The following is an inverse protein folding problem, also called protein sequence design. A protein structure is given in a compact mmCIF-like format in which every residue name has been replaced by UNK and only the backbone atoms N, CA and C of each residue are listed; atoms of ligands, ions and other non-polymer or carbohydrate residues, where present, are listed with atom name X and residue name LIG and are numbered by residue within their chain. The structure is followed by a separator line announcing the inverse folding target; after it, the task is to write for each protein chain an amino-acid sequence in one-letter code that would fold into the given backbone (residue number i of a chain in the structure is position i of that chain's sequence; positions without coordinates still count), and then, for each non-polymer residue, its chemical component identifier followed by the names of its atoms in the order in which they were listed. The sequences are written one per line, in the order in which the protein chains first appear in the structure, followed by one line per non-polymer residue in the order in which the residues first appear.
data_IF_694753764098
#
_entry.id   IF_694753764098
#
_cell.length_a   1.000
_cell.length_b   1.000
_cell.length_c   1.000
_cell.angle_alpha   90.00
_cell.angle_beta   90.00
_cell.angle_gamma   90.00
#
_symmetry.space_group_name_H-M   'P 1'
#
loop_
_entity.id
_entity.type
_entity.pdbx_description
1 polymer ?
#
# COMPACT_ATOMS: atom_id res chain seq x y z
N UNK A 1 -18.38 8.72 -4.04
CA UNK A 1 -19.21 9.61 -4.27
C UNK A 1 -19.67 10.45 -3.38
N UNK A 2 -18.98 11.81 -3.55
CA UNK A 2 -19.71 12.62 -3.00
C UNK A 2 -21.45 12.97 -3.13
N UNK A 3 -22.27 12.24 -1.74
CA UNK A 3 -23.46 13.09 -2.54
C UNK A 3 -23.92 13.91 -1.64
N UNK A 4 -24.01 15.51 -2.03
CA UNK A 4 -24.88 16.39 -0.96
C UNK A 4 -25.96 16.10 -1.66
N UNK A 5 -26.64 16.24 0.30
CA UNK A 5 -28.13 15.89 0.27
C UNK A 5 -28.71 17.51 0.57
N UNK A 6 -29.06 18.15 -0.47
CA UNK A 6 -29.93 19.32 -0.38
C UNK A 6 -30.96 19.03 0.13
N UNK A 7 -31.70 19.83 1.49
CA UNK A 7 -32.84 19.96 1.79
C UNK A 7 -32.80 19.55 3.28
N UNK A 8 -32.71 20.07 4.14
CA UNK A 8 -32.96 20.72 5.55
C UNK A 8 -33.32 22.23 5.91
N UNK A 9 -34.87 22.35 5.87
CA UNK A 9 -35.29 23.82 5.88
C UNK A 9 -35.26 23.99 7.67
N UNK A 10 -34.42 24.71 7.93
CA UNK A 10 -34.06 25.26 9.25
C UNK A 10 -35.41 25.58 9.60
N UNK A 11 -36.17 25.29 10.97
CA UNK A 11 -37.42 26.30 11.42
C UNK A 11 -36.42 27.51 12.09
N UNK A 12 -37.44 28.75 11.86
CA UNK A 12 -36.90 29.67 12.88
C UNK A 12 -36.60 30.18 14.33
N UNK A 13 -36.29 28.98 14.56
CA UNK A 13 -36.31 29.48 16.25
C UNK A 13 -34.99 28.63 16.90
N UNK A 14 -34.23 28.32 15.93
CA UNK A 14 -32.51 27.66 15.93
C UNK A 14 -31.78 28.72 15.85
N UNK A 15 -32.12 29.83 16.42
CA UNK A 15 -30.66 30.92 16.20
C UNK A 15 -29.67 30.58 17.50
N UNK A 16 -28.82 29.46 17.39
CA UNK A 16 -27.69 29.23 17.70
C UNK A 16 -27.20 28.30 17.28
N UNK A 17 -27.37 27.35 16.51
CA UNK A 17 -26.92 26.15 16.28
C UNK A 17 -26.58 26.33 15.00
N UNK A 18 -27.42 26.85 13.93
CA UNK A 18 -27.75 26.90 12.66
C UNK A 18 -25.91 27.45 11.77
N UNK A 19 -25.53 28.21 12.44
CA UNK A 19 -24.03 28.50 12.46
C UNK A 19 -23.01 27.69 12.82
N UNK A 20 -22.95 26.95 13.39
CA UNK A 20 -21.96 25.61 13.51
C UNK A 20 -22.58 24.65 12.61
N UNK A 21 -23.18 24.63 11.81
CA UNK A 21 -24.18 23.26 10.98
C UNK A 21 -23.41 23.82 9.98
N UNK A 22 -23.41 25.20 9.17
CA UNK A 22 -22.97 25.36 7.89
C UNK A 22 -21.82 25.38 7.80
N UNK A 23 -21.06 24.86 8.95
CA UNK A 23 -19.62 25.00 8.98
C UNK A 23 -19.18 23.79 9.42
N UNK A 24 -19.52 22.53 8.76
CA UNK A 24 -18.91 21.28 8.94
C UNK A 24 -19.22 20.62 8.05
N UNK A 25 -18.62 19.54 7.54
CA UNK A 25 -18.86 18.35 5.89
C UNK A 25 -19.38 17.16 6.91
N UNK A 26 -19.79 16.54 6.25
CA UNK A 26 -20.25 14.87 6.57
C UNK A 26 -19.25 14.55 6.02
N UNK A 27 -18.56 13.09 6.50
CA UNK A 27 -17.97 12.02 5.64
C UNK A 27 -17.88 10.88 5.92
N UNK A 28 -18.41 10.24 4.64
CA UNK A 28 -18.65 8.31 4.83
C UNK A 28 -17.32 7.73 5.00
N UNK A 29 -17.09 7.61 6.18
CA UNK A 29 -15.65 6.96 5.92
C UNK A 29 -15.86 5.40 5.45
N UNK A 30 -14.72 4.23 4.69
CA UNK A 30 -14.61 3.11 4.19
C UNK A 30 -15.29 1.92 5.43
N UNK A 31 -15.49 2.35 6.28
CA UNK A 31 -15.58 1.39 7.42
C UNK A 31 -17.32 1.47 7.54
N UNK A 32 -17.98 2.58 6.74
CA UNK A 32 -19.01 2.79 6.31
C UNK A 32 -19.76 3.98 7.49
N UNK A 33 -18.62 4.18 9.13
CA UNK A 33 -19.13 5.13 9.58
C UNK A 33 -19.11 6.76 9.28
N UNK A 34 -19.87 7.78 9.95
CA UNK A 34 -20.13 8.88 9.74
C UNK A 34 -18.83 9.78 10.22
N UNK A 35 -18.46 10.72 9.75
CA UNK A 35 -17.75 11.62 10.29
C UNK A 35 -18.14 13.08 10.40
N UNK A 36 -17.91 14.14 11.22
CA UNK A 36 -18.46 15.61 10.78
C UNK A 36 -17.13 16.46 11.17
N UNK A 37 -16.50 16.94 10.09
CA UNK A 37 -15.28 17.50 10.09
C UNK A 37 -15.62 18.77 10.28
N UNK A 38 -14.75 19.95 10.86
CA UNK A 38 -14.94 21.42 10.63
C UNK A 38 -14.19 21.81 9.18
N UNK A 39 -14.93 22.70 8.85
CA UNK A 39 -14.64 23.05 7.02
C UNK A 39 -13.14 24.03 7.16
N UNK A 40 -13.29 24.44 8.22
CA UNK A 40 -11.63 25.05 8.76
C UNK A 40 -10.62 23.95 8.62
N UNK A 41 -10.82 22.75 8.92
CA UNK A 41 -10.05 22.02 8.84
C UNK A 41 -9.61 21.51 7.49
N UNK A 42 -10.30 21.42 6.36
CA UNK A 42 -9.81 21.22 5.08
C UNK A 42 -9.04 22.50 4.28
N UNK A 43 -9.16 23.80 4.99
CA UNK A 43 -8.43 25.32 4.90
C UNK A 43 -7.09 25.15 5.39
N UNK A 44 -6.61 24.18 6.18
CA UNK A 44 -5.66 24.51 7.06
C UNK A 44 -4.57 23.11 6.88
N UNK A 45 -5.51 22.24 6.31
CA UNK A 45 -4.85 20.96 6.08
C UNK A 45 -4.84 20.22 4.61
N UNK A 46 -3.59 19.76 4.61
CA UNK A 46 -3.92 18.58 2.88
C UNK A 46 -4.61 17.77 2.95
N UNK A 47 -5.63 18.01 1.82
CA UNK A 47 -6.93 16.96 1.43
C UNK A 47 -6.58 16.52 0.64
N UNK A 48 -6.69 14.61 0.68
CA UNK A 48 -6.32 14.06 -0.37
C UNK A 48 -7.45 13.14 -1.17
N UNK A 49 -7.87 13.44 -2.24
CA UNK A 49 -9.10 12.54 -2.98
C UNK A 49 -8.24 11.28 -3.27
N UNK A 50 -8.63 10.50 -2.77
CA UNK A 50 -8.71 9.44 -3.18
C UNK A 50 -9.36 8.63 -4.43
N UNK A 51 -10.53 9.66 -4.77
CA UNK A 51 -11.07 8.80 -5.88
C UNK A 51 -10.70 9.31 -7.26
N UNK A 52 -10.02 10.32 -7.34
CA UNK A 52 -8.90 10.56 -8.36
C UNK A 52 -8.07 9.61 -8.53
N UNK A 53 -7.74 9.28 -7.90
CA UNK A 53 -6.80 7.84 -7.86
C UNK A 53 -6.29 7.13 -9.37
N UNK A 54 -5.50 7.51 -10.03
CA UNK A 54 -5.98 6.16 -11.29
C UNK A 54 -4.62 4.97 -11.50
N UNK A 55 -3.76 5.15 -10.58
CA UNK A 55 -3.32 3.85 -10.07
C UNK A 55 -2.84 3.31 -8.84
N UNK A 56 -3.16 2.49 -8.28
CA UNK A 56 -3.11 1.69 -6.56
C UNK A 56 -1.04 1.15 -6.97
N UNK A 57 -0.30 1.86 -5.88
CA UNK A 57 1.07 1.51 -5.67
C UNK A 57 0.64 0.58 -4.72
N UNK A 58 1.56 -0.94 -5.12
CA UNK A 58 2.01 -1.98 -4.08
C UNK A 58 3.63 -1.49 -3.78
N UNK A 59 3.54 -1.29 -2.34
CA UNK A 59 4.69 -1.26 -2.10
C UNK A 59 5.52 -2.39 -0.94
N UNK A 60 6.55 -3.26 -1.07
CA UNK A 60 6.44 -4.41 -0.27
C UNK A 60 8.20 -4.17 0.05
N UNK A 61 8.42 -5.00 1.15
CA UNK A 61 9.38 -5.39 1.62
C UNK A 61 9.91 -6.85 1.89
N UNK A 62 10.18 -7.70 1.22
CA UNK A 62 10.52 -9.02 0.94
C UNK A 62 11.44 -9.34 1.69
N UNK A 63 11.94 -9.98 3.13
CA UNK A 63 12.74 -10.26 3.45
C UNK A 63 13.31 -11.86 3.51
N UNK A 64 14.94 -11.98 2.72
CA UNK A 64 15.20 -13.02 2.81
C UNK A 64 16.87 -13.33 3.80
N UNK A 65 16.76 -14.87 3.69
CA UNK A 65 17.68 -15.60 4.76
C UNK A 65 18.89 -14.54 4.49
N UNK A 66 19.73 -14.64 5.40
CA UNK A 66 21.01 -14.05 4.87
C UNK A 66 22.02 -15.17 4.28
N UNK A 67 21.62 -16.72 4.49
CA UNK A 67 22.58 -17.53 3.94
C UNK A 67 21.98 -17.90 1.96
N UNK A 68 21.30 -17.03 1.68
CA UNK A 68 20.89 -16.46 0.08
C UNK A 68 22.46 -15.84 -0.54
N UNK A 69 22.67 -16.94 -1.39
CA UNK A 69 24.15 -16.41 -2.23
C UNK A 69 23.59 -15.16 -3.19
N UNK A 70 24.84 -14.16 -3.62
CA UNK A 70 24.42 -13.20 -4.33
C UNK A 70 23.70 -13.31 -6.17
N UNK A 71 24.29 -14.98 -6.40
CA UNK A 71 23.24 -15.45 -7.55
C UNK A 71 22.02 -15.44 -7.23
N UNK A 72 21.36 -16.08 -6.32
CA UNK A 72 20.16 -16.07 -5.96
C UNK A 72 18.93 -14.89 -5.54
N UNK A 73 19.67 -13.79 -5.19
CA UNK A 73 19.06 -12.50 -4.49
C UNK A 73 19.25 -12.10 -5.80
N UNK A 74 20.28 -11.81 -7.18
CA UNK A 74 20.06 -11.12 -8.48
C UNK A 74 18.97 -11.92 -9.44
N UNK A 75 18.94 -13.54 -9.60
CA UNK A 75 17.89 -13.94 -9.72
C UNK A 75 16.33 -13.67 -9.87
N UNK A 76 16.23 -14.03 -8.41
CA UNK A 76 15.28 -13.56 -7.74
C UNK A 76 14.77 -11.92 -7.98
N UNK A 77 15.24 -11.16 -7.76
CA UNK A 77 15.03 -9.51 -8.21
C UNK A 77 14.71 -9.53 -10.02
N UNK A 78 15.37 -10.54 -10.37
CA UNK A 78 15.51 -10.01 -12.03
C UNK A 78 14.15 -10.90 -12.42
N UNK A 79 14.08 -11.82 -11.92
CA UNK A 79 12.71 -12.80 -12.04
C UNK A 79 11.45 -12.08 -11.75
N UNK A 80 11.45 -11.29 -10.51
CA UNK A 80 10.23 -10.43 -10.03
C UNK A 80 10.18 -9.05 -10.88
N UNK A 81 11.21 -8.60 -11.39
CA UNK A 81 11.15 -7.61 -12.05
C UNK A 81 10.71 -7.49 -13.77
N UNK A 82 11.01 -8.84 -14.07
CA UNK A 82 10.34 -9.68 -15.49
C UNK A 82 8.56 -9.61 -15.66
N UNK A 83 8.77 -10.32 -14.13
CA UNK A 83 6.95 -10.82 -14.37
C UNK A 83 6.40 -9.10 -13.95
N UNK A 84 6.83 -8.19 -13.50
CA UNK A 84 6.04 -7.07 -13.44
C UNK A 84 5.86 -6.67 -14.82
N UNK A 85 6.99 -6.52 -15.62
CA UNK A 85 7.56 -6.46 -16.84
C UNK A 85 6.12 -6.60 -17.96
N UNK A 86 5.91 -8.15 -17.67
CA UNK A 86 5.50 -9.11 -18.80
C UNK A 86 4.08 -8.72 -18.32
N UNK A 87 3.68 -8.32 -17.18
CA UNK A 87 2.17 -8.76 -16.60
C UNK A 87 1.50 -7.16 -17.33
N UNK A 88 0.33 -7.64 -17.54
CA UNK A 88 -0.80 -6.93 -18.30
C UNK A 88 -1.30 -5.88 -16.82
N UNK A 89 -1.47 -6.66 -15.66
CA UNK A 89 -1.71 -5.52 -14.69
C UNK A 89 -1.32 -4.76 -14.07
N UNK A 90 -0.01 -4.90 -14.21
CA UNK A 90 0.96 -3.41 -13.82
C UNK A 90 1.13 -2.49 -15.30
N UNK A 91 1.10 -1.07 -15.08
CA UNK A 91 1.24 -0.17 -15.41
C UNK A 91 2.77 0.17 -15.44
N UNK A 92 3.21 0.38 -16.70
CA UNK A 92 4.87 0.55 -17.11
C UNK A 92 4.84 2.14 -17.87
N UNK A 93 5.54 2.35 -17.32
CA UNK A 93 5.78 4.00 -17.73
C UNK A 93 6.35 5.22 -17.37
N UNK A 94 6.90 6.33 -18.06
CA UNK A 94 7.35 7.51 -17.11
C UNK A 94 6.96 8.13 -15.77
N UNK A 95 5.28 7.90 -15.94
CA UNK A 95 4.72 8.23 -14.54
C UNK A 95 4.87 7.05 -13.20
N UNK A 96 5.32 6.16 -13.86
CA UNK A 96 5.03 4.78 -13.12
C UNK A 96 6.31 4.10 -12.94
N UNK A 97 7.32 4.44 -12.31
CA UNK A 97 8.48 3.21 -12.23
C UNK A 97 8.39 2.67 -11.22
N UNK A 98 8.23 1.21 -11.71
CA UNK A 98 8.80 0.05 -11.00
C UNK A 98 9.94 -0.34 -10.75
N UNK A 99 9.76 -0.78 -9.40
CA UNK A 99 11.46 -0.86 -8.71
C UNK A 99 11.35 -2.38 -8.25
N UNK A 100 12.58 -3.47 -8.39
CA UNK A 100 13.09 -4.24 -7.54
C UNK A 100 14.32 -4.25 -6.91
N UNK A 101 15.06 -3.83 -6.07
CA UNK A 101 16.52 -3.68 -5.12
C UNK A 101 16.53 -4.35 -4.25
N UNK A 102 17.36 -4.53 -3.63
CA UNK A 102 18.40 -4.81 -2.19
C UNK A 102 17.93 -3.70 -1.63
N UNK A 103 17.45 -3.44 -0.73
CA UNK A 103 17.73 -2.39 -0.07
C UNK A 103 17.87 -2.17 1.13
N UNK A 104 18.15 -3.15 2.39
CA UNK A 104 19.34 -3.00 3.18
C UNK A 104 19.10 -4.50 3.93
N UNK A 105 20.12 -4.28 4.55
CA UNK A 105 20.73 -5.61 5.39
C UNK A 105 20.20 -5.29 6.89
N UNK A 106 19.13 -5.73 6.80
CA UNK A 106 18.42 -6.26 8.48
C UNK A 106 19.03 -6.68 9.73
N UNK A 107 18.68 -6.84 10.99
CA UNK A 107 19.74 -7.58 11.75
C UNK A 107 19.30 -9.24 11.73
N UNK A 108 18.00 -9.67 10.92
CA UNK A 108 17.61 -11.12 10.94
C UNK A 108 17.48 -11.40 9.22
N UNK A 109 17.58 -10.20 7.89
CA UNK A 109 17.15 -10.91 6.45
C UNK A 109 17.89 -9.81 6.06
N UNK A 110 17.71 -9.95 4.89
CA UNK A 110 18.35 -8.77 3.28
C UNK A 110 16.67 -8.35 2.86
N UNK A 111 17.04 -7.57 2.64
CA UNK A 111 15.56 -6.93 2.42
C UNK A 111 15.56 -6.42 1.11
N UNK A 112 14.81 -6.74 0.20
CA UNK A 112 14.36 -6.18 -1.23
C UNK A 112 13.04 -5.52 -1.18
N UNK A 113 13.23 -4.47 -1.52
CA UNK A 113 12.43 -3.31 -2.16
C UNK A 113 11.55 -3.75 -3.19
N UNK A 114 9.99 -4.02 -3.30
CA UNK A 114 9.40 -3.83 -4.45
C UNK A 114 8.37 -3.17 -4.42
N UNK A 115 8.72 -2.48 -5.58
CA UNK A 115 7.88 -1.21 -6.00
C UNK A 115 7.40 -1.78 -7.22
N UNK A 116 5.83 -1.46 -7.48
CA UNK A 116 5.34 -1.24 -8.93
C UNK A 116 3.91 -0.71 -8.55
N UNK A 117 2.94 -0.37 -9.67
CA UNK A 117 1.64 -0.17 -9.67
C UNK A 117 0.50 -0.27 -10.61
N UNK A 118 -0.15 -0.83 -10.15
CA UNK A 118 -1.46 -1.73 -11.31
C UNK A 118 -2.14 -0.80 -12.16
N UNK A 119 -2.53 -1.12 -13.26
CA UNK A 119 -3.67 -0.52 -14.28
C UNK A 119 -4.91 0.06 -13.45
N UNK A 120 -5.20 -0.75 -12.79
CA UNK A 120 -6.79 -0.68 -11.77
C UNK A 120 -6.52 0.42 -11.01
N UNK A 121 -7.59 1.04 -11.25
CA UNK A 121 -7.92 1.92 -9.58
C UNK A 121 -9.04 1.66 -9.15
N UNK A 122 -9.64 0.06 -9.26
CA UNK A 122 -10.91 -0.54 -8.17
C UNK A 122 -10.00 -1.30 -7.39
N UNK A 123 -10.56 -1.30 -5.87
CA UNK A 123 -9.71 -1.55 -5.00
C UNK A 123 -9.75 -2.95 -5.23
N UNK A 124 -11.49 -3.72 -5.19
CA UNK A 124 -11.44 -5.18 -5.13
C UNK A 124 -10.64 -5.55 -6.73
N UNK A 125 -10.19 -5.31 -7.60
CA UNK A 125 -9.20 -5.62 -8.81
C UNK A 125 -7.56 -5.45 -8.35
N UNK A 126 -7.37 -3.83 -7.24
CA UNK A 126 -6.18 -4.22 -6.75
C UNK A 126 -5.70 -5.35 -6.06
N UNK A 127 -6.58 -5.64 -4.64
CA UNK A 127 -6.49 -7.16 -4.18
C UNK A 127 -6.03 -7.98 -4.57
N UNK A 128 -6.70 -8.51 -5.79
CA UNK A 128 -6.34 -9.70 -6.72
C UNK A 128 -5.20 -9.65 -7.39
N UNK A 129 -4.58 -8.33 -8.25
CA UNK A 129 -3.44 -8.04 -8.82
C UNK A 129 -2.41 -8.32 -7.24
N UNK A 130 -2.98 -7.71 -6.33
CA UNK A 130 -1.99 -7.78 -4.95
C UNK A 130 -1.75 -9.49 -4.37
N UNK A 131 -2.77 -9.72 -4.51
CA UNK A 131 -2.68 -11.61 -4.35
C UNK A 131 -1.72 -12.30 -5.22
N UNK A 132 -1.96 -12.03 -6.49
CA UNK A 132 -1.00 -12.85 -7.89
C UNK A 132 0.51 -12.66 -7.73
N UNK A 133 0.81 -11.61 -7.31
CA UNK A 133 2.16 -10.91 -7.31
C UNK A 133 2.59 -11.49 -6.05
N UNK A 134 2.02 -11.98 -5.08
CA UNK A 134 2.45 -12.49 -3.13
C UNK A 134 2.62 -14.20 -3.65
N UNK A 135 1.52 -14.42 -4.61
CA UNK A 135 1.88 -16.21 -5.24
C UNK A 135 3.06 -16.30 -6.04
N UNK A 136 3.38 -15.02 -6.74
CA UNK A 136 3.97 -15.50 -7.83
C UNK A 136 5.58 -14.77 -6.96
N UNK A 137 6.01 -14.18 -6.37
CA UNK A 137 7.17 -13.49 -5.41
C UNK A 137 7.47 -14.72 -5.14
N UNK A 138 6.31 -15.88 -3.98
CA UNK A 138 6.95 -16.67 -2.97
C UNK A 138 7.25 -18.14 -3.96
N UNK A 139 6.99 -17.99 -5.38
CA UNK A 139 7.20 -19.36 -6.13
C UNK A 139 9.01 -18.72 -6.62
N UNK A 140 8.81 -17.41 -6.92
CA UNK A 140 10.01 -17.42 -7.49
C UNK A 140 11.06 -17.60 -6.51
N UNK A 141 11.28 -17.04 -5.73
CA UNK A 141 12.01 -17.02 -3.91
C UNK A 141 12.01 -18.80 -3.95
N UNK A 142 11.23 -19.32 -3.70
CA UNK A 142 11.33 -20.99 -3.56
C UNK A 142 12.07 -21.47 -4.74
N UNK A 143 11.35 -21.65 -5.98
CA UNK A 143 12.22 -21.97 -6.60
C UNK A 143 13.45 -21.66 -7.27
N UNK A 144 14.38 -20.31 -6.62
CA UNK A 144 15.76 -20.32 -6.50
C UNK A 144 16.48 -20.79 -5.64
N UNK A 145 15.56 -21.93 -4.66
CA UNK A 145 16.37 -22.09 -3.58
C UNK A 145 16.44 -20.99 -2.56
N UNK A 146 15.57 -20.25 -1.96
CA UNK A 146 16.16 -19.32 -1.21
C UNK A 146 15.03 -19.51 -0.28
N UNK A 147 14.92 -18.73 0.80
CA UNK A 147 13.73 -18.77 2.13
C UNK A 147 13.77 -17.66 2.72
N UNK A 148 12.65 -17.27 2.74
CA UNK A 148 12.29 -16.01 3.45
C UNK A 148 12.74 -16.12 5.01
N UNK A 149 13.13 -14.97 5.49
CA UNK A 149 13.85 -14.65 6.47
C UNK A 149 12.73 -14.67 8.18
N UNK A 150 13.15 -15.50 9.24
CA UNK A 150 12.29 -15.58 10.20
C UNK A 150 12.95 -14.66 11.30
N UNK A 151 12.40 -13.93 12.35
CA UNK A 151 13.10 -13.21 13.61
C UNK A 151 13.97 -14.29 14.32
N UNK A 152 15.22 -14.07 13.98
CA UNK A 152 16.18 -15.04 14.41
C UNK A 152 16.85 -14.90 15.55
N UNK A 153 17.31 -15.27 16.96
CA UNK A 153 18.05 -15.01 17.95
C UNK A 153 19.24 -15.87 18.44
N UNK A 154 20.37 -15.91 18.34
CA UNK A 154 21.64 -16.61 18.50
C UNK A 154 21.90 -16.56 20.35
N UNK A 155 21.38 -17.83 20.84
CA UNK A 155 21.77 -18.18 22.56
C UNK A 155 23.20 -18.95 22.36
N UNK A 156 24.12 -18.28 22.71
CA UNK A 156 25.47 -19.06 23.33
C UNK A 156 25.30 -19.37 25.01
N UNK A 157 25.23 -20.15 25.02
CA UNK A 157 25.37 -21.77 26.23
C UNK A 157 26.92 -21.75 26.47
N UNK A 158 27.50 -20.94 27.70
CA UNK A 158 28.55 -21.65 27.81
C UNK A 158 28.70 -22.99 28.90
N UNK A 159 29.44 -24.21 28.65
CA UNK A 159 29.20 -25.14 29.35
C UNK A 159 30.02 -25.16 30.81
N UNK A 160 29.98 -24.45 31.55
CA UNK A 160 30.98 -24.84 33.05
C UNK A 160 31.67 -25.93 33.29
#
# INVERSE_FOLDING_TARGET
FFQAEDGIRDPLWSRGLGDVYKRQTVIRKFDKSIATIPNSSFAENAVVNISETTNWRISWIITLQYNSTIDQLKNIRDQIEKYIENNTDFKIGDDTEHAVRIDKFSDSSIDLYVRCFTKTNEWGEWLKVKERLAVEVKKIVESNGASFAFPSTSIYVEKN
#
